data_IF_784531563587
#
_entry.id   IF_784531563587
#
_cell.length_a   1.000
_cell.length_b   1.000
_cell.length_c   1.000
_cell.angle_alpha   90.00
_cell.angle_beta   90.00
_cell.angle_gamma   90.00
#
_symmetry.space_group_name_H-M   'P 1'
#
loop_
_entity.id
_entity.type
_entity.pdbx_description
1 polymer ?
#
# COMPACT_ATOMS: atom_id res chain seq x y z
N UNK A 1 15.99 -22.97 4.13
CA UNK A 1 16.08 -21.49 3.93
C UNK A 1 15.69 -20.73 5.38
N UNK A 2 16.56 -19.87 5.87
CA UNK A 2 16.05 -18.70 6.25
C UNK A 2 15.37 -17.88 5.79
N UNK A 3 15.64 -17.14 4.42
CA UNK A 3 15.25 -16.04 3.17
C UNK A 3 14.53 -17.34 2.35
N UNK A 4 13.37 -16.36 1.92
CA UNK A 4 12.68 -16.63 0.52
C UNK A 4 13.12 -15.15 -0.03
N UNK A 5 13.59 -15.14 -1.21
CA UNK A 5 13.15 -14.52 -2.14
C UNK A 5 11.31 -14.18 -2.97
N UNK A 6 11.14 -12.79 -3.61
CA UNK A 6 10.27 -13.01 -3.80
C UNK A 6 10.70 -11.75 -4.77
N UNK A 7 9.89 -11.37 -5.85
CA UNK A 7 9.90 -10.52 -7.04
C UNK A 7 8.93 -10.42 -7.66
N UNK A 8 8.45 -9.12 -8.19
CA UNK A 8 6.69 -8.37 -8.29
C UNK A 8 5.77 -8.94 -6.91
N UNK A 9 4.73 -8.75 -7.81
CA UNK A 9 3.41 -9.01 -7.02
C UNK A 9 3.52 -10.92 -6.39
N UNK A 10 2.96 -11.06 -5.36
CA UNK A 10 3.47 -12.00 -4.90
C UNK A 10 2.25 -12.26 -3.78
N UNK A 11 1.50 -13.34 -3.80
CA UNK A 11 0.74 -14.43 -2.93
C UNK A 11 1.24 -14.98 -1.93
N UNK A 12 1.41 -14.59 -1.16
CA UNK A 12 2.44 -14.95 0.54
C UNK A 12 1.81 -16.05 0.98
N UNK A 13 0.75 -15.92 1.32
CA UNK A 13 -0.36 -17.11 2.08
C UNK A 13 -1.83 -16.29 1.56
N UNK A 14 -2.71 -17.53 1.39
CA UNK A 14 -4.09 -17.25 1.18
C UNK A 14 -4.87 -16.00 1.61
N UNK A 15 -5.35 -14.99 0.57
CA UNK A 15 -5.51 -13.97 1.27
C UNK A 15 -4.65 -12.92 1.85
N UNK A 16 -3.50 -12.86 1.62
CA UNK A 16 -2.53 -12.09 1.68
C UNK A 16 -1.34 -12.02 0.60
N UNK A 17 -0.97 -10.76 -0.19
CA UNK A 17 -0.92 -10.40 -1.42
C UNK A 17 0.23 -9.13 -1.09
N UNK A 18 1.27 -9.38 -1.46
CA UNK A 18 2.52 -8.90 -1.70
C UNK A 18 2.09 -7.79 -2.77
N UNK A 19 2.37 -6.44 -3.18
CA UNK A 19 2.11 -6.07 -4.44
C UNK A 19 3.42 -4.82 -4.56
N UNK A 20 4.30 -5.36 -5.23
CA UNK A 20 5.28 -4.65 -5.78
C UNK A 20 5.25 -2.77 -6.08
N UNK A 21 5.83 -2.39 -5.38
CA UNK A 21 5.21 -0.86 -5.30
C UNK A 21 6.47 0.09 -5.17
N UNK A 22 8.10 -0.40 -5.61
CA UNK A 22 8.98 0.67 -5.84
C UNK A 22 8.65 1.56 -6.19
N UNK A 23 9.70 2.99 -6.05
CA UNK A 23 9.78 4.05 -6.14
C UNK A 23 10.41 4.73 -4.84
N UNK A 24 9.31 4.40 -3.84
CA UNK A 24 10.33 5.15 -2.42
C UNK A 24 11.77 4.46 -1.84
N UNK A 25 11.97 3.23 -2.26
CA UNK A 25 13.01 2.70 -2.56
C UNK A 25 12.83 1.34 -3.80
N UNK A 26 14.14 0.87 -4.09
CA UNK A 26 14.11 -0.01 -4.81
C UNK A 26 13.36 -1.52 -4.41
N UNK A 27 12.41 -1.84 -4.61
CA UNK A 27 11.81 -3.44 -3.92
C UNK A 27 11.00 -3.46 -3.04
N UNK A 28 10.67 -1.75 -3.29
CA UNK A 28 9.47 -1.86 -1.84
C UNK A 28 8.09 -2.58 -1.85
N UNK A 29 7.42 -2.94 -0.96
CA UNK A 29 6.20 -3.90 -1.30
C UNK A 29 5.14 -3.43 -0.22
N UNK A 30 4.17 -2.78 -0.96
CA UNK A 30 2.87 -2.81 -0.06
C UNK A 30 1.78 -4.02 0.17
N UNK A 31 1.48 -4.10 1.08
CA UNK A 31 0.53 -5.31 1.41
C UNK A 31 -1.10 -5.51 1.06
N UNK A 32 -1.68 -6.22 0.77
CA UNK A 32 -3.40 -6.70 -0.07
C UNK A 32 -3.58 -7.60 1.27
N UNK A 33 -4.49 -7.21 1.97
CA UNK A 33 -4.96 -8.35 3.21
C UNK A 33 -6.42 -8.59 2.67
N UNK A 34 -6.77 -9.54 2.50
CA UNK A 34 -8.55 -9.92 2.15
C UNK A 34 -9.24 -10.78 3.74
N UNK A 35 -9.61 -9.83 4.56
CA UNK A 35 -10.36 -10.12 5.81
C UNK A 35 -11.87 -10.97 6.20
N UNK A 36 -12.26 -11.81 6.54
CA UNK A 36 -13.51 -12.40 6.16
C UNK A 36 -14.95 -11.71 7.08
N UNK A 37 -14.11 -10.46 7.81
CA UNK A 37 -15.50 -9.57 7.91
C UNK A 37 -15.27 -8.09 7.63
N UNK A 38 -14.01 -7.53 7.51
CA UNK A 38 -13.54 -6.20 7.42
C UNK A 38 -13.44 -6.10 5.82
N UNK A 39 -13.41 -7.34 5.27
CA UNK A 39 -13.10 -7.51 3.50
C UNK A 39 -11.63 -6.96 3.78
N UNK A 40 -11.22 -6.43 2.26
CA UNK A 40 -10.21 -5.79 1.76
C UNK A 40 -9.88 -4.92 2.29
N UNK A 41 -8.07 -4.79 2.51
CA UNK A 41 -7.45 -3.92 3.43
C UNK A 41 -6.05 -3.79 2.57
N UNK A 42 -5.72 -2.51 1.67
CA UNK A 42 -4.91 -2.52 1.44
C UNK A 42 -3.92 -1.84 2.45
N UNK A 43 -2.65 -2.05 2.67
CA UNK A 43 -1.39 -1.14 3.56
C UNK A 43 -0.58 -1.07 2.80
N UNK A 44 -0.41 0.63 2.45
CA UNK A 44 0.21 1.21 1.58
C UNK A 44 2.13 1.29 1.99
N UNK A 45 2.14 1.04 2.95
CA UNK A 45 3.19 1.22 3.46
C UNK A 45 3.88 2.82 2.97
N UNK A 46 5.22 2.66 2.66
CA UNK A 46 5.93 4.18 2.53
C UNK A 46 6.18 3.82 1.01
N UNK A 47 5.12 3.35 -0.16
CA UNK A 47 5.05 3.62 -1.34
C UNK A 47 3.49 5.18 -1.07
N UNK A 48 3.03 5.44 0.15
CA UNK A 48 2.02 6.68 -0.05
C UNK A 48 2.05 6.85 1.64
N UNK A 49 2.93 7.42 2.36
CA UNK A 49 3.39 7.34 3.04
C UNK A 49 2.22 8.81 3.51
N UNK A 50 1.06 9.43 3.17
CA UNK A 50 0.52 10.64 3.59
C UNK A 50 -0.84 10.04 2.65
N UNK A 51 -2.02 10.23 3.10
CA UNK A 51 -3.47 9.95 2.47
C UNK A 51 -3.51 11.11 1.30
N UNK A 52 -2.94 12.37 1.55
CA UNK A 52 -2.84 13.84 0.45
C UNK A 52 -1.69 12.83 -0.61
N UNK A 53 -1.11 12.11 -0.74
CA UNK A 53 -0.23 11.39 -1.79
C UNK A 53 -1.20 10.84 -2.75
N UNK A 54 -2.30 10.22 -2.08
CA UNK A 54 -3.06 9.14 -2.55
C UNK A 54 -3.93 9.59 -3.78
N UNK A 55 -3.72 10.45 -4.99
CA UNK A 55 -4.34 10.92 -5.60
C UNK A 55 -3.58 10.49 -6.95
N UNK A 56 -4.60 10.67 -8.25
CA UNK A 56 -4.03 10.22 -9.60
C UNK A 56 -3.17 12.11 -10.09
N UNK A 57 -3.25 12.56 -9.64
CA UNK A 57 -2.93 14.24 -10.36
C UNK A 57 -1.18 13.73 -9.46
N UNK A 58 -0.15 14.90 -10.72
CA UNK A 58 0.89 14.62 -10.18
C UNK A 58 0.97 15.70 -9.33
N UNK A 59 1.78 15.08 -8.19
CA UNK A 59 3.07 16.04 -7.38
C UNK A 59 4.15 16.02 -7.53
N UNK A 60 4.84 15.59 -8.74
CA UNK A 60 6.44 15.92 -8.82
C UNK A 60 7.03 17.71 -9.18
N UNK A 61 7.40 18.07 -8.71
CA UNK A 61 7.85 19.62 -8.79
C UNK A 61 9.45 19.19 -9.78
N UNK A 62 10.07 18.01 -10.03
CA UNK A 62 11.07 17.89 -10.87
C UNK A 62 11.80 17.14 -10.27
N UNK A 63 12.15 17.38 -8.85
CA UNK A 63 13.27 17.71 -8.07
C UNK A 63 13.67 15.74 -7.62
N UNK A 64 12.55 15.16 -7.55
CA UNK A 64 12.98 13.55 -7.45
C UNK A 64 13.26 12.69 -8.99
N UNK A 65 14.17 12.08 -8.47
CA UNK A 65 14.17 11.37 -10.04
C UNK A 65 13.82 9.84 -9.86
N UNK A 66 13.13 9.71 -8.91
CA UNK A 66 11.86 8.59 -9.23
C UNK A 66 10.29 8.92 -9.00
N UNK A 67 10.21 9.95 -8.76
CA UNK A 67 8.80 10.69 -9.39
C UNK A 67 8.40 9.49 -10.36
N UNK A 68 8.50 9.48 -11.46
CA UNK A 68 7.72 8.84 -12.26
C UNK A 68 7.30 6.96 -11.74
N UNK A 69 8.40 6.58 -10.90
CA UNK A 69 8.10 5.22 -10.52
C UNK A 69 7.08 5.62 -8.86
N UNK A 70 7.44 6.38 -8.17
CA UNK A 70 6.63 6.36 -7.43
C UNK A 70 4.93 6.67 -7.83
N UNK A 71 4.83 7.50 -8.95
CA UNK A 71 3.48 7.36 -9.36
C UNK A 71 2.84 6.55 -9.92
N UNK A 72 4.44 5.97 -10.50
CA UNK A 72 3.21 4.37 -10.89
C UNK A 72 2.61 3.34 -9.97
N UNK A 73 3.10 3.58 -9.05
CA UNK A 73 3.28 2.50 -8.01
C UNK A 73 2.44 3.22 -7.32
N UNK A 74 1.51 4.35 -7.13
CA UNK A 74 0.70 5.22 -6.17
C UNK A 74 -0.67 5.02 -7.51
N UNK A 75 -0.33 5.11 -8.57
CA UNK A 75 -1.82 5.07 -9.62
C UNK A 75 -2.17 3.52 -9.30
N UNK A 76 -1.10 2.28 -9.50
CA UNK A 76 -1.42 0.69 -9.36
C UNK A 76 -2.19 0.78 -8.13
N UNK A 77 -1.70 1.38 -7.47
CA UNK A 77 -3.05 1.19 -5.98
C UNK A 77 -4.15 1.46 -5.87
N UNK A 78 -3.98 3.00 -6.50
CA UNK A 78 -5.43 2.96 -6.47
C UNK A 78 -6.45 2.33 -7.41
N UNK A 79 -6.14 1.97 -8.64
CA UNK A 79 -6.35 1.17 -9.65
C UNK A 79 -7.49 -0.33 -9.11
N UNK A 80 -6.12 -0.88 -7.94
CA UNK A 80 -6.35 -2.54 -7.47
C UNK A 80 -7.40 -1.98 -6.00
N UNK A 81 -7.51 -0.50 -5.84
CA UNK A 81 -8.78 0.36 -4.52
C UNK A 81 -9.94 -0.05 -5.49
N UNK A 82 -9.93 0.81 -6.88
CA UNK A 82 -11.27 0.98 -7.12
C UNK A 82 -11.79 -0.42 -7.75
N UNK A 83 -10.92 -1.62 -8.44
CA UNK A 83 -11.24 -3.18 -8.89
C UNK A 83 -12.12 -3.88 -8.16
N UNK A 84 -10.79 -3.90 -6.25
CA UNK A 84 -11.38 -5.04 -5.51
C UNK A 84 -12.08 -4.13 -4.80
N UNK A 85 -12.57 -2.86 -4.67
CA UNK A 85 -13.67 -2.17 -4.16
C UNK A 85 -13.29 -2.11 -2.42
N UNK A 86 -12.12 -1.93 -2.38
CA UNK A 86 -11.25 -1.79 -1.24
C UNK A 86 -11.95 -0.60 0.19
N UNK A 87 -12.42 -0.68 0.84
CA UNK A 87 -12.79 0.12 2.20
C UNK A 87 -12.21 0.18 2.97
N UNK A 88 -10.76 0.10 2.92
CA UNK A 88 -9.97 0.89 4.16
C UNK A 88 -8.65 0.71 3.18
N UNK A 89 -7.76 1.94 3.13
CA UNK A 89 -6.36 1.27 2.82
C UNK A 89 -5.56 2.27 3.86
N UNK A 90 -4.74 2.38 4.50
CA UNK A 90 -3.80 2.33 5.58
C UNK A 90 -2.67 3.20 5.14
N UNK A 91 -2.10 4.39 5.44
CA UNK A 91 -0.79 5.03 4.93
C UNK A 91 0.23 4.91 5.81
N UNK A 92 1.50 4.65 5.38
CA UNK A 92 2.57 4.47 6.38
C UNK A 92 2.89 5.72 7.57
N UNK A 93 2.85 6.64 7.25
CA UNK A 93 2.96 7.83 8.26
C UNK A 93 1.97 8.63 8.25
N UNK A 94 0.96 8.11 8.18
CA UNK A 94 -0.55 9.52 8.22
C UNK A 94 -0.72 9.44 9.81
N UNK A 95 -0.10 10.48 10.29
CA UNK A 95 -0.68 10.72 11.97
C UNK A 95 -2.01 11.14 12.37
N UNK A 96 -2.96 11.53 11.42
CA UNK A 96 -4.77 11.94 11.23
C UNK A 96 -5.28 10.62 11.44
N UNK A 97 -4.52 9.79 10.26
CA UNK A 97 -5.33 8.15 10.23
C UNK A 97 -5.08 7.53 11.32
N UNK A 98 -3.74 7.99 11.66
CA UNK A 98 -3.31 6.67 12.69
C UNK A 98 -4.53 6.85 13.68
N UNK A 99 -5.25 8.13 14.87
CA UNK A 99 -5.87 8.09 15.51
C UNK A 99 -7.25 7.68 15.42
N UNK A 100 -7.35 7.38 14.16
CA UNK A 100 -8.72 6.42 13.40
C UNK A 100 -8.87 5.04 13.28
N UNK A 101 -7.72 4.22 13.69
CA UNK A 101 -7.23 3.11 13.00
C UNK A 101 -7.32 2.05 14.40
N UNK A 102 -7.71 1.06 14.16
CA UNK A 102 -7.75 0.02 15.78
C UNK A 102 -6.27 -0.20 16.05
N UNK A 103 -6.29 -0.34 17.13
CA UNK A 103 -4.65 -0.20 17.65
C UNK A 103 -4.89 -1.40 18.50
N UNK A 104 -4.07 -2.30 18.82
CA UNK A 104 -3.31 -3.38 19.97
C UNK A 104 -4.58 -2.91 21.29
N UNK A 105 -5.56 -3.86 21.98
CA UNK A 105 -5.44 -4.81 21.96
C UNK A 105 -6.82 -5.42 20.91
N UNK A 106 -7.22 -4.03 19.84
CA UNK A 106 -8.10 -4.38 18.99
C UNK A 106 -7.78 -4.82 17.57
N UNK A 107 -8.47 -4.78 16.81
CA UNK A 107 -8.26 -5.64 15.05
C UNK A 107 -9.01 -5.71 14.31
N UNK A 108 -8.84 -5.88 13.34
CA UNK A 108 -9.76 -6.16 12.46
C UNK A 108 -9.88 -7.51 11.96
N UNK A 109 -11.30 -7.78 11.23
CA UNK A 109 -11.67 -9.59 11.59
C UNK A 109 -12.06 -9.58 9.81
#
# INVERSE_FOLDING_TARGET
ERIRLVDGDTELLPGLELIETSGHVPGHQSVLVRLPKTGAILLTIDAVPFGQGFTRDEQDDGSNPDAEVIRASTIKLLDLVEREHIGLVIFGHDTEQWETLKKAPEFYE
#
